data_IF_963738411016
#
_entry.id   IF_963738411016
#
_cell.length_a   1.000
_cell.length_b   1.000
_cell.length_c   1.000
_cell.angle_alpha   90.00
_cell.angle_beta   90.00
_cell.angle_gamma   90.00
#
_symmetry.space_group_name_H-M   'P 1'
#
loop_
_entity.id
_entity.type
_entity.pdbx_description
1 polymer ?
#
# COMPACT_ATOMS: atom_id res chain seq x y z
N UNK A 1 31.59 -8.90 7.31
CA UNK A 1 31.76 -9.90 7.22
C UNK A 1 30.38 -10.82 6.51
N UNK A 2 31.24 -11.66 5.33
CA UNK A 2 29.87 -12.08 4.23
C UNK A 2 29.34 -13.02 4.91
N UNK A 3 27.68 -12.92 5.48
CA UNK A 3 27.32 -14.05 5.52
C UNK A 3 27.30 -14.76 4.90
N UNK A 4 26.94 -16.26 5.99
CA UNK A 4 27.04 -17.69 5.16
C UNK A 4 25.76 -17.49 4.27
N UNK A 5 25.65 -18.32 3.14
CA UNK A 5 24.43 -18.46 1.87
C UNK A 5 23.25 -18.51 2.43
N UNK A 6 23.20 -19.48 3.88
CA UNK A 6 22.19 -19.97 4.21
C UNK A 6 20.95 -18.68 5.00
N UNK A 7 22.00 -18.24 5.84
CA UNK A 7 21.61 -16.54 6.85
C UNK A 7 21.12 -15.64 5.32
N UNK A 8 21.96 -15.45 4.33
CA UNK A 8 21.51 -14.30 3.60
C UNK A 8 20.07 -14.71 3.27
N UNK A 9 19.84 -15.91 2.78
CA UNK A 9 19.00 -16.61 1.99
C UNK A 9 17.71 -15.88 2.88
N UNK A 10 17.93 -15.70 4.10
CA UNK A 10 16.67 -16.10 5.24
C UNK A 10 16.59 -14.39 5.55
N UNK A 11 17.63 -13.72 5.51
CA UNK A 11 17.33 -12.30 5.73
C UNK A 11 16.71 -11.29 4.35
N UNK A 12 16.72 -11.82 2.98
CA UNK A 12 16.56 -11.80 2.03
C UNK A 12 15.02 -11.70 1.94
N UNK A 13 14.80 -12.69 2.26
CA UNK A 13 13.11 -13.45 2.53
C UNK A 13 12.82 -12.47 3.43
N UNK A 14 12.86 -12.27 5.00
CA UNK A 14 12.54 -11.35 5.62
C UNK A 14 12.56 -9.92 5.28
N UNK A 15 13.37 -9.49 4.55
CA UNK A 15 13.68 -7.86 4.06
C UNK A 15 12.90 -7.68 3.28
N UNK A 16 12.48 -8.94 1.91
CA UNK A 16 11.34 -8.96 0.77
C UNK A 16 9.71 -8.90 1.33
N UNK A 17 9.51 -10.01 2.90
CA UNK A 17 8.25 -9.44 3.76
C UNK A 17 8.10 -8.03 3.98
N UNK A 18 9.39 -7.37 4.52
CA UNK A 18 8.71 -6.28 5.13
C UNK A 18 8.61 -5.26 4.29
N UNK A 19 9.48 -5.30 2.76
CA UNK A 19 9.62 -4.38 1.73
C UNK A 19 9.10 -5.00 0.81
N UNK A 20 7.79 -5.42 -0.03
CA UNK A 20 7.61 -6.53 -1.32
C UNK A 20 8.37 -5.58 -2.48
N UNK A 21 8.63 -3.92 -2.10
CA UNK A 21 9.07 -3.59 -3.12
C UNK A 21 10.46 -3.08 -3.77
N UNK A 22 11.09 -3.88 -2.89
CA UNK A 22 13.09 -3.48 -2.74
C UNK A 22 13.58 -4.32 -3.74
N UNK A 23 14.09 -3.30 -4.78
CA UNK A 23 14.82 -3.63 -5.62
C UNK A 23 15.76 -4.88 -5.93
N UNK A 24 16.23 -5.69 -6.86
CA UNK A 24 16.95 -6.47 -6.85
C UNK A 24 18.81 -5.87 -6.58
N UNK A 25 18.53 -4.47 -7.09
CA UNK A 25 19.48 -3.67 -6.68
C UNK A 25 20.13 -2.98 -5.42
N UNK A 26 18.86 -2.83 -4.82
CA UNK A 26 18.81 -2.45 -3.18
C UNK A 26 19.29 -3.44 -2.16
N UNK A 27 19.09 -4.88 -2.30
CA UNK A 27 18.91 -6.35 -1.76
C UNK A 27 20.62 -6.30 -2.14
N UNK A 28 21.18 -6.39 -3.22
CA UNK A 28 22.61 -6.27 -3.97
C UNK A 28 23.70 -5.32 -3.24
N UNK A 29 23.48 -4.23 -2.83
CA UNK A 29 23.85 -3.16 -1.65
C UNK A 29 23.70 -3.72 -0.52
N UNK A 30 22.76 -4.09 0.17
CA UNK A 30 22.32 -4.37 1.38
C UNK A 30 23.25 -5.67 2.04
N UNK A 31 23.10 -6.13 1.11
CA UNK A 31 23.85 -7.35 1.18
C UNK A 31 25.49 -7.68 0.59
N UNK A 32 25.99 -6.74 0.20
CA UNK A 32 26.96 -6.39 -0.62
C UNK A 32 27.83 -7.52 -1.82
N UNK A 33 26.59 -8.14 -2.38
CA UNK A 33 26.67 -8.80 -3.35
C UNK A 33 26.09 -8.73 -4.74
N UNK A 34 26.73 -9.57 -5.36
CA UNK A 34 25.89 -8.82 -7.02
C UNK A 34 24.81 -9.63 -7.07
N UNK A 35 23.97 -8.16 -8.58
CA UNK A 35 22.67 -8.16 -8.86
C UNK A 35 22.13 -10.08 -8.88
N UNK A 36 23.40 -10.96 -9.87
CA UNK A 36 23.25 -11.93 -10.32
C UNK A 36 23.15 -13.19 -8.74
N UNK A 37 23.76 -12.68 -7.87
CA UNK A 37 23.44 -13.49 -6.44
C UNK A 37 22.31 -13.62 -6.16
N UNK A 38 21.94 -12.03 -5.82
CA UNK A 38 20.10 -11.89 -5.69
C UNK A 38 19.14 -12.48 -6.39
N UNK A 39 19.21 -12.56 -7.64
CA UNK A 39 18.70 -13.66 -8.49
C UNK A 39 18.36 -14.80 -8.39
N UNK A 40 19.60 -15.10 -8.16
CA UNK A 40 20.13 -16.56 -8.01
C UNK A 40 19.04 -17.27 -6.49
N UNK A 41 19.70 -16.46 -5.36
CA UNK A 41 18.96 -16.48 -3.95
C UNK A 41 17.61 -16.56 -4.13
N UNK A 42 16.91 -15.76 -4.86
CA UNK A 42 15.75 -15.85 -4.89
C UNK A 42 14.82 -16.35 -5.95
N UNK A 43 15.47 -16.77 -6.37
CA UNK A 43 15.48 -18.48 -7.59
C UNK A 43 14.84 -19.69 -6.46
N UNK A 44 15.98 -19.85 -5.70
CA UNK A 44 15.84 -20.75 -4.52
C UNK A 44 15.14 -20.58 -3.67
N UNK A 45 14.43 -19.24 -3.29
CA UNK A 45 13.81 -19.60 -2.11
C UNK A 45 12.39 -19.16 -2.99
N UNK A 46 12.08 -19.25 -4.18
CA UNK A 46 10.74 -18.86 -4.75
C UNK A 46 10.02 -17.90 -4.94
N UNK A 47 11.02 -16.83 -4.67
CA UNK A 47 10.48 -15.19 -4.72
C UNK A 47 10.41 -14.83 -6.12
N UNK A 48 9.06 -14.32 -6.44
CA UNK A 48 8.75 -13.85 -7.85
C UNK A 48 9.32 -12.32 -8.11
N UNK A 49 9.55 -11.73 -9.27
CA UNK A 49 10.32 -10.58 -9.99
C UNK A 49 9.35 -9.88 -9.18
N UNK A 50 9.48 -8.56 -9.01
CA UNK A 50 9.35 -7.29 -8.52
C UNK A 50 8.09 -6.77 -8.91
N UNK A 51 8.06 -7.08 -10.43
CA UNK A 51 6.85 -6.90 -11.03
C UNK A 51 5.72 -7.84 -10.87
N UNK A 52 5.39 -8.97 -10.24
CA UNK A 52 4.63 -10.39 -10.02
C UNK A 52 4.15 -9.82 -8.59
N UNK A 53 5.44 -9.58 -7.45
CA UNK A 53 5.23 -9.35 -6.69
C UNK A 53 4.22 -7.92 -6.01
N UNK A 54 4.55 -6.58 -6.90
CA UNK A 54 3.68 -5.62 -7.14
C UNK A 54 2.34 -5.78 -7.14
N UNK A 55 2.16 -6.65 -8.42
CA UNK A 55 0.59 -7.51 -8.79
C UNK A 55 0.02 -7.99 -8.00
N UNK A 56 0.89 -8.96 -6.60
CA UNK A 56 -0.10 -9.72 -6.01
C UNK A 56 -0.05 -8.74 -4.53
N UNK A 57 0.71 -7.63 -4.14
CA UNK A 57 0.48 -7.08 -3.35
C UNK A 57 -0.85 -5.88 -3.53
N UNK A 58 -0.91 -5.78 -4.90
CA UNK A 58 -2.08 -4.75 -5.68
C UNK A 58 -3.16 -5.55 -5.57
N UNK A 59 -3.62 -6.78 -5.70
CA UNK A 59 -4.58 -7.92 -5.67
C UNK A 59 -4.98 -7.99 -4.72
N UNK A 60 -4.04 -8.09 -3.69
CA UNK A 60 -4.64 -8.46 -2.05
C UNK A 60 -5.28 -7.26 -1.56
N UNK A 61 -5.03 -6.04 -1.61
CA UNK A 61 -5.12 -4.77 -1.00
C UNK A 61 -6.48 -4.44 -1.96
N UNK A 62 -6.51 -4.72 -3.42
CA UNK A 62 -8.06 -4.71 -4.37
C UNK A 62 -9.11 -5.78 -3.39
N UNK A 63 -8.42 -6.79 -3.41
CA UNK A 63 -9.87 -7.82 -2.54
C UNK A 63 -10.10 -7.31 -1.29
N UNK A 64 -8.95 -6.63 -0.01
CA UNK A 64 -9.43 -6.06 0.95
C UNK A 64 -10.24 -4.77 0.93
N UNK A 65 -9.55 -4.31 -0.45
CA UNK A 65 -10.92 -2.52 -0.60
C UNK A 65 -12.46 -3.64 -1.45
N UNK A 66 -12.53 -4.69 -1.13
CA UNK A 66 -13.88 -4.70 -1.56
C UNK A 66 -15.22 -5.32 -0.97
N UNK A 67 -14.86 -5.24 0.28
CA UNK A 67 -15.46 -5.14 1.92
C UNK A 67 -16.41 -4.01 2.04
N UNK A 68 -16.37 -2.94 1.43
CA UNK A 68 -17.31 -1.83 1.20
C UNK A 68 -17.22 -1.39 -0.03
N UNK A 69 -18.98 -1.30 -0.06
CA UNK A 69 -19.59 -0.71 -1.34
C UNK A 69 -19.22 0.60 -1.30
N UNK A 70 -17.99 1.06 -2.04
CA UNK A 70 -17.05 2.88 -1.89
C UNK A 70 -18.89 3.47 -2.67
N UNK A 71 -19.70 2.87 -3.04
CA UNK A 71 -21.12 3.57 -3.55
C UNK A 71 -21.62 4.82 -2.67
N UNK A 72 -21.30 4.57 -1.53
CA UNK A 72 -22.31 4.95 0.35
C UNK A 72 -21.57 5.87 0.69
N UNK A 73 -20.27 6.08 0.42
CA UNK A 73 -19.21 6.83 1.69
C UNK A 73 -19.22 8.20 0.66
N UNK A 74 -18.96 9.26 1.11
CA UNK A 74 -18.57 10.43 0.55
C UNK A 74 -17.38 10.90 0.88
N UNK A 75 -16.62 10.57 -0.49
CA UNK A 75 -14.79 11.12 -1.06
C UNK A 75 -14.13 9.72 -1.08
N UNK A 76 -12.83 9.54 -1.69
CA UNK A 76 -12.42 8.87 -1.93
C UNK A 76 -11.71 8.48 -0.48
N UNK A 77 -12.19 6.90 -0.01
CA UNK A 77 -11.56 6.16 0.59
C UNK A 77 -10.53 5.52 -0.02
N UNK A 78 -8.81 6.15 1.25
CA UNK A 78 -7.48 5.48 0.99
C UNK A 78 -7.32 4.18 1.58
N UNK A 79 -8.08 4.07 2.66
CA UNK A 79 -7.25 3.10 3.88
C UNK A 79 -8.25 2.95 4.63
N UNK A 80 -8.27 1.81 5.24
CA UNK A 80 -9.16 1.26 6.08
C UNK A 80 -8.65 0.28 6.69
N UNK A 81 -8.61 0.24 7.77
CA UNK A 81 -8.51 -0.89 8.80
C UNK A 81 -9.78 -1.08 9.52
N UNK A 82 -10.47 -2.36 9.35
CA UNK A 82 -11.40 -2.59 10.49
C UNK A 82 -11.17 -2.86 11.78
N UNK A 83 -12.51 -1.88 12.69
CA UNK A 83 -11.90 -1.98 13.92
C UNK A 83 -11.59 -1.08 14.22
N UNK A 84 -10.23 -0.21 13.58
CA UNK A 84 -9.42 0.50 14.43
C UNK A 84 -9.44 1.67 13.37
N UNK A 85 -8.70 2.08 12.49
CA UNK A 85 -8.99 3.38 11.64
C UNK A 85 -9.19 3.37 10.23
N UNK A 86 -9.90 4.84 9.88
CA UNK A 86 -10.09 4.60 8.45
C UNK A 86 -10.07 6.17 8.43
N UNK A 87 -9.20 6.35 6.60
CA UNK A 87 -8.77 7.85 5.98
C UNK A 87 -9.82 7.93 4.84
N UNK A 88 -9.99 8.31 4.33
CA UNK A 88 -10.83 9.43 3.32
C UNK A 88 -10.24 10.88 2.80
N UNK A 89 -10.35 10.74 1.41
CA UNK A 89 -10.08 11.99 0.87
C UNK A 89 -11.38 12.67 0.19
N UNK A 90 -11.94 13.99 0.34
CA UNK A 90 -12.79 14.63 -0.81
C UNK A 90 -11.76 15.88 -1.21
N UNK A 91 -12.30 15.91 -2.34
CA UNK A 91 -12.08 17.72 -3.10
C UNK A 91 -13.40 18.29 -3.20
N UNK A 92 -12.94 19.44 -2.53
CA UNK A 92 -13.61 20.20 -2.24
C UNK A 92 -13.89 21.33 -3.51
N UNK A 93 -15.05 21.23 -4.56
CA UNK A 93 -15.33 21.39 -5.98
C UNK A 93 -16.45 22.96 -5.31
N UNK A 94 -16.36 23.49 -6.62
CA UNK A 94 -17.54 24.98 -6.53
C UNK A 94 -18.81 24.34 -6.63
N UNK A 95 -19.53 23.26 -6.52
CA UNK A 95 -20.64 22.87 -6.06
C UNK A 95 -20.69 22.50 -3.87
N UNK A 96 -19.80 21.82 -3.77
CA UNK A 96 -19.18 22.24 -2.30
C UNK A 96 -19.17 23.26 -1.73
N UNK A 97 -19.17 24.49 -2.06
CA UNK A 97 -18.43 25.58 -1.51
C UNK A 97 -19.75 26.72 -1.63
N UNK A 98 -20.05 27.80 -0.39
CA UNK A 98 -20.79 29.22 -0.92
C UNK A 98 -19.82 29.69 -1.64
N UNK A 99 -20.90 30.05 -3.01
CA UNK A 99 -20.70 30.77 -4.26
C UNK A 99 -19.56 32.10 -4.00
N UNK A 100 -20.33 32.77 -2.51
CA UNK A 100 -20.03 33.76 -2.41
C UNK A 100 -18.32 34.16 -1.93
N UNK A 101 -18.06 33.45 -0.92
CA UNK A 101 -16.85 33.18 -0.20
C UNK A 101 -15.91 32.53 -0.17
N UNK A 102 -16.32 30.81 -1.13
CA UNK A 102 -15.66 29.93 -1.20
C UNK A 102 -15.13 28.96 0.03
N UNK A 103 -16.02 29.15 0.89
CA UNK A 103 -16.40 28.38 2.12
C UNK A 103 -17.25 27.18 1.76
N UNK A 104 -16.25 26.21 2.70
CA UNK A 104 -16.68 24.47 2.28
C UNK A 104 -18.12 24.65 3.19
N UNK A 105 -19.43 24.41 2.31
CA UNK A 105 -20.24 23.88 3.62
C UNK A 105 -20.19 23.11 4.17
N UNK A 106 -20.58 23.40 5.90
CA UNK A 106 -20.60 22.45 6.78
C UNK A 106 -21.02 20.81 6.71
N UNK A 107 -22.17 20.99 6.14
CA UNK A 107 -22.79 19.82 5.83
C UNK A 107 -21.97 18.64 4.75
N UNK A 108 -21.05 19.04 3.88
CA UNK A 108 -20.40 18.44 2.86
C UNK A 108 -19.09 17.82 3.82
N UNK A 109 -18.31 18.28 4.99
CA UNK A 109 -17.78 18.07 5.49
C UNK A 109 -18.32 16.73 6.66
N UNK A 110 -19.47 17.24 7.29
CA UNK A 110 -20.15 16.52 8.10
C UNK A 110 -20.25 14.86 7.50
N UNK A 111 -20.89 14.91 6.04
CA UNK A 111 -21.60 13.93 5.10
C UNK A 111 -20.49 12.89 4.93
N UNK A 112 -18.79 13.64 4.68
CA UNK A 112 -17.71 12.87 4.28
C UNK A 112 -17.21 12.13 5.66
N UNK A 113 -17.56 12.81 6.94
CA UNK A 113 -16.63 12.17 8.12
C UNK A 113 -18.05 11.09 8.59
N UNK A 114 -19.04 11.43 8.46
CA UNK A 114 -20.18 9.97 8.94
C UNK A 114 -19.99 9.34 8.53
N UNK A 115 -20.12 9.17 6.50
CA UNK A 115 -20.03 8.09 6.28
C UNK A 115 -18.86 7.31 6.39
N UNK A 116 -18.25 7.77 6.57
CA UNK A 116 -16.66 6.92 6.68
C UNK A 116 -16.72 6.54 8.05
N UNK A 117 -17.27 6.31 9.11
CA UNK A 117 -17.59 5.99 10.35
C UNK A 117 -18.82 5.11 10.40
N UNK A 118 -19.45 4.79 9.62
CA UNK A 118 -20.95 4.54 9.62
C UNK A 118 -20.90 2.89 8.70
N UNK A 119 -19.85 3.12 7.35
CA UNK A 119 -19.52 1.92 7.16
C UNK A 119 -18.25 1.09 7.26
#
# INVERSE_FOLDING_TARGET
MKLKKQERRNEIKNEIEKNPFITDLDLSVLFSVSIQTIRLDRTHLNIPELRTRIKTVAKENYESIRSIEGSEIIGDVINVQPDQTATSIIRIDEKSVFTRNKIARGHVLFAQANSLCVA
#
